data_IF_333233769052
#
_entry.id   IF_333233769052
#
_cell.length_a   1.000
_cell.length_b   1.000
_cell.length_c   1.000
_cell.angle_alpha   90.00
_cell.angle_beta   90.00
_cell.angle_gamma   90.00
#
_symmetry.space_group_name_H-M   'P 1'
#
loop_
_entity.id
_entity.type
_entity.pdbx_description
1 polymer ?
#
# COMPACT_ATOMS: atom_id res chain seq x y z
N UNK A 1 -20.34 -14.42 -0.46
CA UNK A 1 -21.03 -13.70 0.62
C UNK A 1 -21.29 -14.37 2.13
N UNK A 2 -20.45 -14.21 3.47
CA UNK A 2 -21.24 -15.07 4.38
C UNK A 2 -21.76 -13.63 5.20
N UNK A 3 -22.81 -14.26 5.54
CA UNK A 3 -23.86 -13.35 7.00
C UNK A 3 -24.02 -14.62 7.72
N UNK A 4 -22.66 -14.02 9.11
CA UNK A 4 -22.54 -14.63 10.54
C UNK A 4 -22.21 -13.35 11.40
N UNK A 5 -23.47 -13.36 12.39
CA UNK A 5 -22.96 -12.73 13.50
C UNK A 5 -21.96 -12.62 13.98
N UNK A 6 -21.56 -11.25 15.12
CA UNK A 6 -20.47 -11.55 16.00
C UNK A 6 -20.45 -12.17 16.58
N UNK A 7 -19.52 -12.78 17.22
CA UNK A 7 -19.49 -14.51 18.13
C UNK A 7 -19.84 -15.46 17.81
N UNK A 8 -20.64 -15.94 16.44
CA UNK A 8 -21.01 -16.66 15.58
C UNK A 8 -19.88 -18.33 15.69
N UNK A 9 -18.81 -17.86 15.77
CA UNK A 9 -17.80 -18.96 15.43
C UNK A 9 -17.26 -18.75 13.82
N UNK A 10 -17.45 -17.90 13.35
CA UNK A 10 -17.17 -17.60 11.67
C UNK A 10 -15.90 -17.48 11.55
N UNK A 11 -15.14 -17.04 12.65
CA UNK A 11 -13.77 -16.95 12.31
C UNK A 11 -12.84 -18.39 12.89
N UNK A 12 -13.59 -18.91 13.22
CA UNK A 12 -13.56 -20.62 13.56
C UNK A 12 -13.63 -21.32 13.07
N UNK A 13 -15.21 -21.43 12.62
CA UNK A 13 -16.18 -22.55 11.83
C UNK A 13 -16.09 -21.96 10.37
N UNK A 14 -15.47 -20.84 9.70
CA UNK A 14 -15.45 -20.81 8.27
C UNK A 14 -14.24 -20.09 7.87
N UNK A 15 -13.50 -19.38 8.18
CA UNK A 15 -12.44 -18.39 7.64
C UNK A 15 -11.11 -19.28 7.90
N UNK A 16 -10.72 -19.76 9.42
CA UNK A 16 -9.40 -20.72 9.88
C UNK A 16 -9.67 -21.92 8.59
N UNK A 17 -10.93 -23.03 8.59
CA UNK A 17 -10.58 -23.50 7.82
C UNK A 17 -10.62 -23.74 5.92
N UNK A 18 -11.01 -22.52 5.96
CA UNK A 18 -10.62 -21.86 4.34
C UNK A 18 -9.39 -21.73 3.90
N UNK A 19 -8.65 -20.76 5.15
CA UNK A 19 -7.15 -20.57 4.96
C UNK A 19 -6.34 -21.40 5.08
N UNK A 20 -6.43 -22.54 5.82
CA UNK A 20 -5.98 -23.81 5.96
C UNK A 20 -6.40 -24.93 5.24
N UNK A 21 -7.05 -25.12 3.96
CA UNK A 21 -7.49 -25.82 2.81
C UNK A 21 -7.17 -25.31 1.59
N UNK A 22 -7.01 -24.14 1.19
CA UNK A 22 -6.45 -23.09 0.47
C UNK A 22 -5.44 -23.22 0.23
N UNK A 23 -4.69 -24.10 -0.46
CA UNK A 23 -3.03 -24.52 -0.87
C UNK A 23 -2.76 -23.01 -1.46
N UNK A 24 -3.55 -22.34 -2.38
CA UNK A 24 -2.83 -21.19 -3.82
C UNK A 24 -2.99 -20.33 -2.56
N UNK A 25 -2.26 -18.90 -3.66
CA UNK A 25 -1.73 -17.14 -3.13
C UNK A 25 -3.05 -16.96 -2.53
N UNK A 26 -2.89 -16.04 -1.23
CA UNK A 26 -4.07 -15.20 -0.52
C UNK A 26 -3.60 -13.91 -0.03
N UNK A 27 -4.99 -13.39 -0.06
CA UNK A 27 -4.84 -12.54 0.89
C UNK A 27 -5.88 -11.52 2.28
N UNK A 28 -5.15 -12.20 3.08
CA UNK A 28 -6.21 -11.64 4.49
C UNK A 28 -5.93 -10.12 5.21
N UNK A 29 -7.41 -10.05 5.46
CA UNK A 29 -7.45 -8.94 6.64
C UNK A 29 -7.84 -9.57 7.52
N UNK A 30 -6.76 -9.07 8.35
CA UNK A 30 -6.55 -9.55 9.94
C UNK A 30 -6.58 -8.63 10.88
N UNK A 31 -7.35 -8.03 11.50
CA UNK A 31 -7.79 -6.84 12.60
C UNK A 31 -6.91 -6.87 13.81
N UNK A 32 -7.38 -8.39 14.34
CA UNK A 32 -7.04 -9.08 15.84
C UNK A 32 -5.53 -9.66 15.62
N UNK A 33 -5.05 -10.25 14.23
CA UNK A 33 -3.41 -11.21 14.58
C UNK A 33 -3.65 -12.65 15.02
N UNK A 34 -5.29 -13.16 14.85
CA UNK A 34 -5.50 -14.01 15.40
C UNK A 34 -5.36 -15.22 14.27
N UNK A 35 -5.60 -14.99 13.14
CA UNK A 35 -5.53 -15.95 11.92
C UNK A 35 -4.07 -15.86 11.77
N UNK A 36 -3.21 -14.46 11.92
CA UNK A 36 -1.95 -14.59 11.81
C UNK A 36 -0.91 -15.73 12.53
N UNK A 37 -2.05 -15.95 13.51
CA UNK A 37 -1.10 -16.56 14.74
C UNK A 37 -0.58 -18.04 14.79
N UNK A 38 -2.27 -18.20 14.24
CA UNK A 38 -2.97 -19.73 13.96
C UNK A 38 -2.42 -20.38 12.87
N UNK A 39 -1.93 -19.76 11.28
CA UNK A 39 -2.15 -20.72 10.17
C UNK A 39 -1.24 -19.90 9.52
N UNK A 40 -0.14 -18.91 10.21
CA UNK A 40 0.85 -18.45 9.31
C UNK A 40 2.63 -19.54 9.19
N UNK A 41 2.35 -20.29 10.07
CA UNK A 41 3.62 -21.29 10.51
C UNK A 41 2.93 -22.68 9.47
N UNK A 42 1.56 -22.79 9.72
CA UNK A 42 0.99 -24.43 8.87
C UNK A 42 1.11 -24.03 7.38
N UNK A 43 0.66 -22.60 6.82
CA UNK A 43 0.46 -22.15 5.35
C UNK A 43 2.39 -21.93 4.42
N UNK A 44 3.42 -21.66 5.80
CA UNK A 44 5.11 -21.78 5.15
C UNK A 44 4.99 -23.01 5.20
N UNK A 45 4.78 -24.14 6.43
CA UNK A 45 5.31 -25.28 6.26
C UNK A 45 4.35 -26.56 5.72
N UNK A 46 3.21 -26.82 5.15
CA UNK A 46 2.38 -27.78 4.31
C UNK A 46 2.07 -27.14 3.23
N UNK A 47 1.37 -25.77 2.92
CA UNK A 47 1.22 -24.79 1.76
C UNK A 47 2.18 -24.00 1.33
N UNK A 48 3.41 -24.63 1.84
CA UNK A 48 4.94 -24.18 0.59
C UNK A 48 4.93 -23.10 0.70
N UNK A 49 4.31 -21.99 1.33
CA UNK A 49 3.92 -20.58 0.84
C UNK A 49 4.54 -19.75 1.00
N UNK A 50 5.53 -18.85 0.89
CA UNK A 50 6.04 -17.15 1.10
C UNK A 50 4.78 -16.55 2.36
N UNK A 51 5.19 -16.25 3.47
CA UNK A 51 3.85 -16.24 4.44
C UNK A 51 4.56 -14.37 4.93
N UNK A 52 4.01 -13.37 4.78
CA UNK A 52 4.36 -12.34 4.77
C UNK A 52 3.71 -11.48 5.59
N UNK A 53 3.40 -10.30 6.51
CA UNK A 53 2.86 -9.95 7.31
C UNK A 53 3.19 -8.15 7.32
N UNK A 54 2.27 -7.31 6.91
CA UNK A 54 2.39 -5.69 6.81
C UNK A 54 1.53 -5.62 7.70
N UNK A 55 2.08 -4.72 8.52
CA UNK A 55 1.30 -4.08 10.07
C UNK A 55 1.88 -2.74 10.19
N UNK A 56 1.50 -2.03 10.07
CA UNK A 56 2.43 -0.22 10.24
C UNK A 56 2.63 -0.16 11.73
N UNK A 57 1.78 -0.82 12.53
CA UNK A 57 1.99 -0.26 13.63
C UNK A 57 2.67 -0.73 15.01
N UNK A 58 3.55 -1.22 14.15
CA UNK A 58 4.57 -1.85 15.36
C UNK A 58 6.08 -2.04 14.74
N UNK A 59 6.32 -1.80 15.71
CA UNK A 59 8.37 -2.00 15.34
C UNK A 59 8.97 -3.27 14.83
N UNK A 60 8.08 -4.59 15.31
CA UNK A 60 8.99 -5.81 14.95
C UNK A 60 8.63 -6.85 14.00
N UNK A 61 8.51 -7.71 13.53
CA UNK A 61 8.51 -9.21 12.37
C UNK A 61 7.63 -8.26 11.79
N UNK A 62 7.75 -7.44 10.55
CA UNK A 62 6.82 -7.40 9.63
C UNK A 62 7.66 -6.81 8.47
N UNK A 63 7.04 -6.53 7.00
CA UNK A 63 7.58 -6.32 5.81
C UNK A 63 7.30 -4.86 5.28
N UNK A 64 8.14 -4.26 5.26
CA UNK A 64 7.84 -2.64 4.43
C UNK A 64 7.40 -2.58 3.40
N UNK A 65 6.57 -1.50 3.14
CA UNK A 65 6.36 -1.73 1.67
C UNK A 65 6.22 -0.34 1.78
N UNK A 66 6.87 0.40 0.69
CA UNK A 66 6.20 1.78 -0.01
C UNK A 66 5.89 1.65 -1.66
N UNK A 67 4.21 2.73 -1.43
CA UNK A 67 3.63 2.76 -2.22
C UNK A 67 3.87 3.43 -3.37
N UNK A 68 5.03 4.58 -3.28
CA UNK A 68 5.70 5.30 -4.54
C UNK A 68 6.36 4.23 -5.44
N UNK A 69 7.24 2.90 -4.90
CA UNK A 69 7.73 2.45 -5.76
C UNK A 69 6.77 1.43 -6.65
N UNK A 70 5.56 1.66 -6.85
CA UNK A 70 4.52 0.81 -7.80
C UNK A 70 4.44 1.95 -9.06
N UNK A 71 4.81 2.88 -8.86
CA UNK A 71 4.71 4.02 -9.76
C UNK A 71 6.06 3.71 -10.79
N UNK A 72 5.06 3.38 -12.24
CA UNK A 72 6.20 3.45 -13.50
C UNK A 72 6.75 4.63 -13.67
N UNK A 73 7.36 5.02 -13.38
CA UNK A 73 7.96 6.56 -13.68
C UNK A 73 8.66 6.82 -15.24
N UNK A 74 8.43 7.34 -15.78
CA UNK A 74 9.15 7.35 -17.30
C UNK A 74 8.49 6.92 -17.96
N UNK A 75 7.31 6.52 -18.00
CA UNK A 75 6.34 5.75 -19.10
C UNK A 75 5.06 6.71 -19.21
N UNK A 76 4.32 6.23 -20.13
CA UNK A 76 2.70 7.13 -20.41
C UNK A 76 1.98 6.51 -19.02
N UNK A 77 2.25 5.45 -18.29
CA UNK A 77 1.17 5.47 -17.03
C UNK A 77 1.95 6.40 -15.89
N UNK A 78 2.92 6.72 -15.48
CA UNK A 78 3.60 7.57 -14.51
C UNK A 78 2.17 8.25 -14.15
N UNK A 79 1.53 9.22 -14.61
CA UNK A 79 0.45 10.02 -14.35
C UNK A 79 -0.90 9.38 -14.05
N UNK A 80 -1.03 8.68 -14.52
CA UNK A 80 -2.74 7.57 -14.06
C UNK A 80 -1.89 6.53 -13.04
N UNK A 81 -0.68 6.54 -12.73
CA UNK A 81 -0.40 5.72 -11.61
C UNK A 81 -0.30 6.67 -9.90
N UNK A 82 -0.02 7.93 -10.50
CA UNK A 82 0.06 8.52 -8.87
C UNK A 82 -1.11 9.52 -8.47
N UNK A 83 -2.14 9.39 -10.26
CA UNK A 83 -3.88 9.81 -9.97
C UNK A 83 -4.40 8.78 -8.98
N UNK A 84 -4.39 7.50 -9.43
CA UNK A 84 -4.81 6.37 -8.58
C UNK A 84 -4.25 6.24 -6.81
N UNK A 85 -2.55 6.30 -6.96
CA UNK A 85 -2.32 6.76 -5.24
C UNK A 85 -2.99 7.51 -4.90
N UNK A 86 -3.16 9.10 -5.26
CA UNK A 86 -3.62 9.98 -4.34
C UNK A 86 -4.88 10.04 -4.60
N UNK A 87 -6.05 9.61 -5.60
CA UNK A 87 -6.99 9.27 -5.11
C UNK A 87 -7.16 8.03 -3.88
N UNK A 88 -6.63 7.34 -3.69
CA UNK A 88 -6.87 5.78 -2.72
C UNK A 88 -6.50 7.20 -1.23
N UNK A 89 -5.83 8.16 -1.31
CA UNK A 89 -5.59 8.96 -0.03
C UNK A 89 -6.47 10.13 0.34
N UNK A 90 -7.21 10.30 -0.56
CA UNK A 90 -7.86 11.70 -0.38
C UNK A 90 -9.29 11.05 -0.51
N UNK A 91 -9.42 9.23 -1.11
CA UNK A 91 -10.71 9.30 -0.88
C UNK A 91 -10.82 7.94 -0.10
N UNK A 92 -10.28 7.79 1.75
CA UNK A 92 -10.74 6.25 2.24
C UNK A 92 -11.89 5.59 2.12
N UNK A 93 -12.92 6.40 1.81
CA UNK A 93 -13.95 5.50 2.14
C UNK A 93 -14.52 5.00 0.42
N UNK A 94 -13.84 5.21 -0.04
CA UNK A 94 -14.46 5.11 -2.02
C UNK A 94 -15.50 5.33 -2.55
N UNK A 95 -15.79 6.73 -1.61
CA UNK A 95 -17.16 7.37 -2.52
C UNK A 95 -16.95 8.04 -3.46
N UNK A 96 -15.85 8.68 -4.00
CA UNK A 96 -15.48 9.68 -4.99
C UNK A 96 -15.38 11.18 -4.38
N UNK A 97 -14.32 12.09 -5.20
CA UNK A 97 -14.23 12.66 -5.34
C UNK A 97 -15.52 14.13 -4.91
N UNK A 98 -16.20 13.68 -3.64
CA UNK A 98 -17.00 14.83 -4.13
C UNK A 98 -17.15 16.42 -3.94
N UNK A 99 -16.30 16.79 -2.96
CA UNK A 99 -16.03 17.92 -2.47
C UNK A 99 -15.01 18.68 -3.36
N UNK A 100 -15.09 20.08 -4.01
CA UNK A 100 -13.82 21.08 -4.49
C UNK A 100 -12.68 20.76 -3.61
N UNK A 101 -12.59 20.82 -2.39
CA UNK A 101 -11.43 20.68 -1.79
C UNK A 101 -10.87 18.99 -1.93
N UNK A 102 -11.81 18.18 -1.88
CA UNK A 102 -10.96 16.89 -2.26
C UNK A 102 -10.61 16.56 -3.72
N UNK A 103 -10.94 17.27 -4.46
CA UNK A 103 -10.34 17.51 -6.37
C UNK A 103 -9.37 18.33 -5.82
N UNK A 104 -9.18 19.36 -5.29
CA UNK A 104 -8.40 20.28 -5.46
C UNK A 104 -6.87 19.91 -4.84
N UNK A 105 -7.50 19.48 -3.88
CA UNK A 105 -6.23 18.68 -2.97
C UNK A 105 -6.00 17.26 -3.43
N UNK A 106 -6.62 16.60 -4.49
CA UNK A 106 -5.91 14.93 -4.97
C UNK A 106 -4.98 15.93 -5.97
N UNK A 107 -5.45 17.12 -7.10
CA UNK A 107 -4.54 17.31 -7.90
C UNK A 107 -3.18 17.59 -7.39
N UNK A 108 -2.99 18.54 -6.72
CA UNK A 108 -2.28 19.11 -5.80
C UNK A 108 -1.02 17.91 -5.18
N UNK A 109 -1.74 16.87 -4.80
CA UNK A 109 -1.27 15.64 -3.99
C UNK A 109 -0.19 15.12 -5.22
N UNK A 110 -0.96 14.89 -6.57
CA UNK A 110 -0.38 14.66 -7.34
C UNK A 110 0.78 15.17 -7.95
N UNK A 111 0.39 16.30 -8.17
CA UNK A 111 1.93 17.23 -8.67
C UNK A 111 2.78 17.11 -7.22
N UNK A 112 2.38 17.31 -6.46
CA UNK A 112 3.46 17.23 -5.23
C UNK A 112 4.21 15.45 -5.68
N UNK A 113 3.58 14.53 -5.49
CA UNK A 113 4.35 12.96 -5.87
C UNK A 113 5.18 12.89 -6.69
N UNK A 114 4.52 13.44 -8.46
CA UNK A 114 5.68 13.88 -9.23
C UNK A 114 6.65 14.51 -9.37
N UNK A 115 6.28 15.63 -8.43
CA UNK A 115 7.97 16.59 -8.22
C UNK A 115 9.15 15.14 -7.70
N UNK A 116 8.69 14.68 -6.01
CA UNK A 116 9.07 14.33 -5.38
C UNK A 116 10.10 13.46 -6.23
N UNK A 117 8.91 11.64 -6.37
CA UNK A 117 9.74 11.26 -7.59
C UNK A 117 10.77 11.63 -8.34
N UNK A 118 10.78 12.47 -9.25
CA UNK A 118 11.84 13.29 -10.04
C UNK A 118 13.14 13.42 -9.76
N UNK A 119 12.63 14.59 -8.25
CA UNK A 119 13.88 15.19 -7.28
C UNK A 119 14.21 14.08 -7.17
N UNK A 120 13.68 12.50 -6.26
CA UNK A 120 14.69 11.48 -5.86
C UNK A 120 15.58 10.79 -6.75
N UNK A 121 15.17 10.70 -7.97
CA UNK A 121 15.54 10.38 -9.22
C UNK A 121 16.87 10.57 -9.33
N UNK A 122 16.46 12.01 -9.61
CA UNK A 122 17.83 12.83 -9.92
C UNK A 122 18.73 12.75 -9.03
N UNK A 123 18.76 13.04 -7.66
CA UNK A 123 19.67 12.61 -6.83
C UNK A 123 19.70 11.25 -5.90
N UNK A 124 19.76 10.29 -6.65
CA UNK A 124 19.71 8.68 -6.52
C UNK A 124 19.32 8.13 -5.39
N UNK A 125 17.80 8.91 -4.91
CA UNK A 125 17.09 8.10 -3.79
C UNK A 125 16.38 8.08 -4.06
N UNK A 126 15.40 6.78 -3.11
CA UNK A 126 14.10 6.62 -2.95
C UNK A 126 12.62 7.64 -2.50
N UNK A 127 11.89 7.92 -3.51
CA UNK A 127 10.86 8.91 -2.99
C UNK A 127 9.78 7.80 -1.70
N UNK A 128 9.78 8.68 -1.13
CA UNK A 128 8.80 8.15 0.36
C UNK A 128 7.44 9.09 0.47
N UNK A 129 6.72 8.33 1.47
CA UNK A 129 5.38 9.23 1.85
C UNK A 129 5.84 10.68 2.62
N UNK A 130 6.93 10.56 3.71
CA UNK A 130 7.42 11.43 4.26
C UNK A 130 8.14 12.38 3.47
N UNK A 131 8.92 12.15 2.39
CA UNK A 131 9.56 13.72 1.92
C UNK A 131 8.28 14.24 1.26
N UNK A 132 7.18 13.49 0.44
CA UNK A 132 6.33 14.28 0.10
C UNK A 132 5.48 15.19 1.19
N UNK A 133 5.22 14.50 2.53
CA UNK A 133 4.41 15.28 3.43
C UNK A 133 5.87 16.58 3.74
N UNK A 134 6.77 15.75 3.71
CA UNK A 134 7.76 17.37 4.12
C UNK A 134 8.17 18.49 2.92
N UNK A 135 7.48 18.10 1.90
CA UNK A 135 7.41 19.15 1.17
C UNK A 135 6.03 19.96 1.25
N UNK A 136 4.66 19.32 1.64
CA UNK A 136 3.92 20.12 2.13
C UNK A 136 3.53 20.87 3.15
N UNK A 137 4.45 19.95 4.51
CA UNK A 137 4.29 21.34 5.92
C UNK A 137 5.63 21.97 5.41
N UNK A 138 6.52 22.70 5.09
CA UNK A 138 7.21 23.56 5.38
C UNK A 138 7.52 25.05 3.91
N UNK A 139 6.80 25.62 5.09
CA UNK A 139 6.24 27.15 3.92
C UNK A 139 7.34 27.71 3.40
N UNK A 140 8.95 27.37 4.37
CA UNK A 140 10.06 27.86 4.30
C UNK A 140 11.13 27.32 2.95
N UNK A 141 10.39 26.28 2.47
CA UNK A 141 11.03 25.38 1.59
C UNK A 141 10.47 26.04 -0.11
N UNK A 142 9.45 27.11 0.17
CA UNK A 142 9.05 27.70 -1.21
C UNK A 142 9.76 28.47 -2.08
N UNK A 143 10.62 27.49 -2.79
CA UNK A 143 11.54 28.15 -3.35
C UNK A 143 12.22 27.26 -4.57
N UNK A 144 12.68 26.00 -4.52
CA UNK A 144 13.03 24.54 -4.84
C UNK A 144 12.49 23.94 -6.00
N UNK A 145 12.14 24.58 -6.88
CA UNK A 145 12.10 23.97 -8.29
C UNK A 145 13.28 23.57 -8.87
N UNK A 146 14.54 24.45 -8.28
CA UNK A 146 16.06 24.48 -8.22
C UNK A 146 17.04 23.80 -7.83
N UNK A 147 17.23 24.08 -6.89
CA UNK A 147 18.08 23.77 -5.61
C UNK A 147 18.26 21.96 -5.38
N UNK A 148 19.69 21.51 -5.83
CA UNK A 148 20.20 20.53 -5.46
C UNK A 148 20.74 20.98 -3.64
N UNK A 149 20.18 20.04 -3.20
CA UNK A 149 21.67 19.42 -2.03
C UNK A 149 21.20 18.30 -1.22
N UNK A 150 22.03 17.50 -0.78
CA UNK A 150 21.78 15.98 -0.19
C UNK A 150 21.54 16.14 1.56
N UNK A 151 19.96 15.30 1.30
CA UNK A 151 19.56 14.61 2.91
C UNK A 151 19.60 14.15 3.09
N UNK A 152 20.53 12.73 3.21
CA UNK A 152 20.78 11.16 3.98
C UNK A 152 20.25 11.23 4.59
N UNK A 153 19.12 10.23 4.19
CA UNK A 153 18.61 9.57 5.49
C UNK A 153 18.53 8.18 5.02
N UNK A 154 19.00 7.63 5.40
CA UNK A 154 19.34 5.86 5.50
C UNK A 154 18.50 5.47 5.29
N UNK A 155 17.62 4.90 4.06
CA UNK A 155 16.71 3.57 4.43
C UNK A 155 17.27 2.52 2.82
N UNK A 156 17.72 1.05 3.72
CA UNK A 156 18.34 0.43 2.83
C UNK A 156 16.92 -0.12 2.34
N UNK A 157 16.09 0.59 1.23
CA UNK A 157 14.85 -0.12 0.31
C UNK A 157 15.64 -0.89 -0.72
N UNK A 158 15.64 -2.43 -0.89
CA UNK A 158 15.25 -3.20 -1.60
C UNK A 158 15.83 -4.40 -1.96
N UNK A 159 14.72 -5.60 -2.00
CA UNK A 159 15.43 -6.76 -2.71
C UNK A 159 13.27 -7.49 -2.70
N UNK A 160 12.75 -7.41 -3.94
CA UNK A 160 11.97 -8.07 -4.13
C UNK A 160 10.08 -6.83 -4.36
N UNK A 161 10.53 -6.26 -5.27
CA UNK A 161 9.18 -5.12 -5.65
C UNK A 161 8.14 -5.69 -6.43
N UNK A 162 8.80 -7.48 -6.91
CA UNK A 162 7.92 -7.61 -7.97
C UNK A 162 6.57 -8.45 -7.49
N UNK A 163 6.20 -9.06 -6.31
CA UNK A 163 4.84 -9.53 -5.48
C UNK A 163 4.34 -8.13 -5.13
N UNK A 164 4.69 -7.32 -4.50
CA UNK A 164 3.61 -6.26 -3.77
C UNK A 164 3.43 -5.59 -5.30
N UNK A 165 4.01 -5.25 -6.53
CA UNK A 165 3.70 -5.04 -7.88
C UNK A 165 2.35 -5.57 -8.29
N UNK A 166 2.29 -7.19 -8.19
CA UNK A 166 1.39 -7.79 -8.80
C UNK A 166 -0.19 -7.86 -8.33
N UNK A 167 -0.05 -7.48 -6.88
CA UNK A 167 -1.09 -7.20 -5.82
C UNK A 167 -2.12 -5.65 -5.83
N UNK A 168 -0.77 -4.65 -6.70
CA UNK A 168 -1.29 -3.48 -6.64
C UNK A 168 -2.30 -3.15 -8.30
N UNK A 169 -1.22 -4.17 -9.07
CA UNK A 169 -1.79 -4.48 -10.32
C UNK A 169 -3.37 -4.89 -10.59
N UNK A 170 -3.73 -5.58 -9.49
CA UNK A 170 -4.79 -6.75 -9.43
C UNK A 170 -5.82 -5.48 -8.83
N UNK A 171 -5.61 -4.07 -8.52
CA UNK A 171 -6.34 -3.10 -7.39
C UNK A 171 -6.46 -2.39 -8.96
N UNK A 172 -5.40 -2.26 -9.98
CA UNK A 172 -5.40 -1.21 -10.71
C UNK A 172 -6.12 -1.55 -12.20
N UNK A 173 -7.06 -2.27 -12.31
CA UNK A 173 -7.67 -3.00 -13.22
C UNK A 173 -9.33 -2.26 -13.13
N UNK A 174 -9.58 -1.52 -14.72
CA UNK A 174 -10.85 -1.17 -14.35
C UNK A 174 -11.72 -2.17 -14.69
N UNK A 175 -12.51 -3.09 -13.81
CA UNK A 175 -13.50 -4.31 -13.90
C UNK A 175 -13.83 -4.43 -12.50
N UNK A 176 -14.86 -4.33 -12.03
CA UNK A 176 -15.66 -5.01 -11.24
C UNK A 176 -15.65 -4.56 -9.95
N UNK A 177 -16.24 -3.70 -9.31
CA UNK A 177 -17.03 -3.53 -7.95
C UNK A 177 -16.49 -3.75 -6.41
N UNK A 178 -16.56 -2.99 -5.86
CA UNK A 178 -17.27 -2.77 -4.52
C UNK A 178 -16.50 -2.85 -3.26
N UNK A 179 -16.10 -1.82 -2.42
CA UNK A 179 -16.00 -1.33 -1.54
C UNK A 179 -14.83 -2.49 -0.21
N UNK A 180 -13.86 -1.57 -0.18
CA UNK A 180 -12.66 -1.70 1.03
C UNK A 180 -12.23 -0.94 1.50
N UNK A 181 -12.15 -0.59 2.37
CA UNK A 181 -11.69 0.40 3.63
C UNK A 181 -10.23 -0.15 4.05
N UNK A 182 -9.26 0.33 3.60
CA UNK A 182 -8.25 0.39 4.38
C UNK A 182 -7.56 -1.20 5.09
N UNK A 183 -7.23 -1.87 4.54
CA UNK A 183 -6.88 -3.66 5.26
C UNK A 183 -5.00 -3.81 5.59
N UNK A 184 -5.29 -4.26 6.82
CA UNK A 184 -3.53 -4.89 6.98
C UNK A 184 -3.39 -6.06 6.17
N UNK A 185 -2.26 -5.87 5.10
CA UNK A 185 -2.61 -7.68 4.47
C UNK A 185 -1.83 -8.42 4.61
N UNK A 186 -2.05 -9.79 5.10
CA UNK A 186 -0.84 -11.14 5.31
C UNK A 186 -0.94 -11.30 3.52
N UNK A 187 0.25 -11.29 2.60
CA UNK A 187 0.30 -12.02 1.51
C UNK A 187 1.08 -12.98 1.58
N UNK A 188 0.09 -14.46 0.56
CA UNK A 188 0.41 -15.12 0.76
C UNK A 188 1.34 -14.97 -1.36
N UNK A 189 2.29 -16.01 -1.67
CA UNK A 189 2.38 -16.32 -2.96
C UNK A 189 2.49 -17.80 -2.70
#
# INVERSE_FOLDING_TARGET
MCYAPTRSGKGVGLVMPTVLSWGESAVITDPKGELWSLTARWRKQHAHNKVLRFEPASANGRVCWNPLDEIRTGTENEVGDVQNLATLIVDPDGKGLESHWQKTGQALLVGVILHALYKARNEGMAATLPAVDALLADPKRHGVILRREPFLLTTQHRRNSSLLSAVFMAVSRPCFYQSYRFAHLVFSI
#
